data_IF_584231403530
#
_entry.id   IF_584231403530
#
_cell.length_a   1.000
_cell.length_b   1.000
_cell.length_c   1.000
_cell.angle_alpha   90.00
_cell.angle_beta   90.00
_cell.angle_gamma   90.00
#
_symmetry.space_group_name_H-M   'P 1'
#
loop_
_entity.id
_entity.type
_entity.pdbx_description
1 polymer ?
#
# COMPACT_ATOMS: atom_id res chain seq x y z
N UNK A 1 31.02 10.45 0.83
CA UNK A 1 30.12 11.76 1.22
C UNK A 1 29.95 11.56 2.90
N UNK A 2 30.32 12.31 3.40
CA UNK A 2 30.18 12.32 5.01
C UNK A 2 28.65 12.90 5.29
N UNK A 3 27.91 11.94 6.34
CA UNK A 3 26.63 12.43 6.18
C UNK A 3 26.84 13.14 7.35
N UNK A 4 27.05 14.40 7.83
CA UNK A 4 26.98 15.40 9.23
C UNK A 4 25.56 16.02 8.89
N UNK A 5 24.57 15.84 9.09
CA UNK A 5 23.20 15.88 9.10
C UNK A 5 22.36 15.06 8.95
N UNK A 6 20.80 14.88 9.71
CA UNK A 6 20.04 14.08 9.60
C UNK A 6 19.34 14.07 8.03
N UNK A 7 19.26 15.74 7.76
CA UNK A 7 18.28 15.60 5.93
C UNK A 7 19.37 14.92 5.29
N UNK A 8 20.68 15.05 5.57
CA UNK A 8 21.76 14.29 4.56
C UNK A 8 21.44 12.87 4.52
N UNK A 9 21.15 11.79 5.74
CA UNK A 9 20.65 10.92 5.27
C UNK A 9 19.41 10.57 4.83
N UNK A 10 18.63 11.34 4.89
CA UNK A 10 17.43 11.47 4.31
C UNK A 10 17.50 11.46 2.48
N UNK A 11 18.14 12.40 2.35
CA UNK A 11 18.57 12.49 1.04
C UNK A 11 19.47 11.41 0.62
N UNK A 12 20.20 10.92 1.23
CA UNK A 12 21.07 9.51 0.12
C UNK A 12 19.68 8.15 0.09
N UNK A 13 19.23 8.22 1.51
CA UNK A 13 18.20 7.35 1.59
C UNK A 13 17.11 7.42 0.40
N UNK A 14 16.66 8.63 0.12
CA UNK A 14 15.76 8.84 -1.24
C UNK A 14 16.84 8.69 -2.67
N UNK A 15 17.47 8.84 -2.59
CA UNK A 15 18.48 9.03 -3.82
C UNK A 15 18.74 7.63 -4.07
N UNK A 16 19.09 6.48 -2.91
CA UNK A 16 19.39 5.02 -2.94
C UNK A 16 17.86 4.24 -2.98
N UNK A 17 16.61 4.49 -2.95
CA UNK A 17 15.36 4.40 -3.28
C UNK A 17 15.04 5.04 -4.82
N UNK A 18 15.18 5.76 -4.80
CA UNK A 18 15.16 6.28 -6.29
C UNK A 18 15.92 5.37 -7.26
N UNK A 19 17.30 4.74 -7.10
CA UNK A 19 17.98 3.79 -7.54
C UNK A 19 17.33 2.38 -7.82
N UNK A 20 17.13 2.18 -6.59
CA UNK A 20 16.28 0.74 -6.45
C UNK A 20 14.73 0.40 -7.41
N UNK A 21 14.26 1.45 -7.46
CA UNK A 21 13.58 1.66 -8.29
C UNK A 21 13.40 1.84 -9.73
N UNK A 22 14.77 2.57 -10.71
CA UNK A 22 15.13 2.71 -11.56
C UNK A 22 15.79 1.31 -12.56
N UNK A 23 16.50 0.42 -11.52
CA UNK A 23 16.53 -0.87 -11.84
C UNK A 23 15.73 -1.89 -11.80
N UNK A 24 14.27 -1.45 -11.39
CA UNK A 24 12.91 -2.61 -11.52
C UNK A 24 11.97 -2.63 -12.81
N UNK A 25 12.37 -1.91 -13.92
CA UNK A 25 11.38 -1.31 -14.84
C UNK A 25 12.49 -2.15 -15.65
N UNK A 26 11.95 -4.07 -16.08
CA UNK A 26 12.31 -4.58 -17.06
C UNK A 26 11.74 -3.49 -18.53
N UNK A 27 13.00 -3.76 -19.48
CA UNK A 27 12.19 -3.72 -20.87
C UNK A 27 11.77 -5.17 -21.32
N UNK A 28 10.38 -5.13 -21.33
CA UNK A 28 9.26 -6.85 -22.23
C UNK A 28 9.05 -7.57 -20.71
N UNK A 29 7.85 -7.54 -20.79
CA UNK A 29 7.03 -8.70 -20.88
C UNK A 29 5.38 -8.22 -20.16
N UNK A 30 4.35 -8.49 -21.39
CA UNK A 30 3.46 -8.35 -20.93
C UNK A 30 2.71 -9.28 -20.27
N UNK A 31 2.22 -9.40 -19.12
CA UNK A 31 1.26 -10.14 -18.40
C UNK A 31 0.40 -9.69 -17.19
N UNK A 32 -0.81 -8.59 -17.00
CA UNK A 32 -1.67 -8.89 -16.11
C UNK A 32 -1.40 -8.80 -14.83
N UNK A 33 -0.19 -7.92 -13.92
CA UNK A 33 -0.18 -7.22 -12.95
C UNK A 33 0.09 -6.28 -12.88
N UNK A 34 0.23 -4.71 -13.70
CA UNK A 34 0.87 -3.70 -13.98
C UNK A 34 -0.35 -2.87 -12.96
N UNK A 35 0.62 -3.08 -11.64
CA UNK A 35 0.25 -1.74 -10.09
C UNK A 35 1.52 -0.76 -11.10
N UNK A 36 0.17 -0.02 -11.90
CA UNK A 36 0.87 1.59 -12.72
C UNK A 36 0.94 1.83 -11.12
N UNK A 37 2.34 1.61 -10.18
CA UNK A 37 2.82 2.06 -9.62
C UNK A 37 3.12 3.24 -9.74
N UNK A 38 2.33 4.57 -10.09
CA UNK A 38 2.86 5.95 -10.79
C UNK A 38 3.62 6.35 -9.15
N UNK A 39 4.65 7.11 -9.41
CA UNK A 39 5.09 8.33 -7.94
C UNK A 39 4.47 8.58 -7.89
N UNK A 40 3.17 8.93 -7.95
CA UNK A 40 2.20 9.42 -6.71
C UNK A 40 1.64 8.49 -5.75
N UNK A 41 1.78 7.38 -5.70
CA UNK A 41 1.24 6.18 -4.76
C UNK A 41 1.89 5.48 -3.88
N UNK A 42 3.28 5.84 -3.60
CA UNK A 42 4.16 5.34 -2.25
C UNK A 42 4.05 6.88 -1.61
N UNK A 43 3.91 6.19 -0.66
CA UNK A 43 4.02 6.84 1.04
C UNK A 43 5.16 6.61 1.81
N UNK A 44 6.42 7.02 2.07
CA UNK A 44 7.01 6.67 2.96
C UNK A 44 7.58 6.88 4.35
N UNK A 45 8.04 6.28 5.57
CA UNK A 45 7.71 6.70 6.86
C UNK A 45 9.14 6.71 6.88
N UNK A 46 10.17 7.91 7.28
CA UNK A 46 11.23 7.39 7.98
C UNK A 46 11.45 7.15 9.12
N UNK A 47 12.02 6.47 10.20
CA UNK A 47 12.21 6.31 11.38
C UNK A 47 13.28 6.49 12.02
N UNK A 48 14.03 7.27 12.99
CA UNK A 48 15.10 7.59 12.88
C UNK A 48 15.68 7.66 14.51
N UNK A 49 15.59 7.28 15.07
CA UNK A 49 16.21 6.88 16.82
C UNK A 49 17.36 8.51 17.05
N UNK A 50 17.14 9.02 18.20
CA UNK A 50 17.99 10.09 18.62
C UNK A 50 18.43 9.36 20.04
N UNK A 51 19.63 10.01 20.55
CA UNK A 51 20.35 10.16 21.44
C UNK A 51 19.69 10.21 22.76
N UNK A 52 18.41 10.27 22.55
CA UNK A 52 17.24 10.45 24.10
C UNK A 52 16.60 9.30 24.20
N UNK A 53 16.74 8.22 23.23
CA UNK A 53 15.74 7.61 23.09
C UNK A 53 14.43 7.47 22.86
N UNK A 54 13.99 8.81 22.04
CA UNK A 54 12.79 8.61 21.23
C UNK A 54 13.10 8.69 19.58
N UNK A 55 12.10 8.95 18.84
CA UNK A 55 12.51 8.56 17.59
C UNK A 55 11.62 9.42 16.55
N UNK A 56 12.32 10.41 16.05
CA UNK A 56 12.13 11.39 14.66
C UNK A 56 11.66 10.77 13.75
N UNK A 57 10.28 10.94 13.10
CA UNK A 57 9.13 10.83 11.86
C UNK A 57 9.60 11.60 10.76
N UNK A 58 9.77 11.06 9.87
CA UNK A 58 9.56 12.24 8.20
C UNK A 58 9.10 11.43 7.35
N UNK A 59 8.39 11.72 6.61
CA UNK A 59 7.33 11.69 6.17
C UNK A 59 7.41 11.98 4.70
N UNK A 60 7.59 11.17 3.20
CA UNK A 60 7.37 11.76 2.18
C UNK A 60 6.87 10.46 1.41
N UNK A 61 6.46 11.22 0.60
CA UNK A 61 5.43 11.08 -0.98
C UNK A 61 4.34 12.03 -0.71
N UNK A 62 3.27 12.04 -1.78
CA UNK A 62 1.89 12.92 -2.43
C UNK A 62 0.92 12.18 -1.39
N UNK A 63 1.05 12.53 0.03
CA UNK A 63 -0.37 12.95 1.18
C UNK A 63 -0.92 14.31 0.23
N UNK A 64 -2.10 13.63 -0.63
CA UNK A 64 -2.96 14.39 -1.93
C UNK A 64 -3.43 15.70 -0.15
N UNK A 65 -2.94 16.88 -0.66
CA UNK A 65 -2.90 17.73 0.38
C UNK A 65 -4.55 18.04 0.39
N UNK A 66 -5.65 17.61 -0.06
CA UNK A 66 -6.98 17.69 -0.23
C UNK A 66 -8.01 17.68 0.80
N UNK A 67 -7.79 16.23 1.54
CA UNK A 67 -8.96 15.78 2.21
C UNK A 67 -8.00 15.51 3.77
N UNK A 68 -8.60 16.24 4.83
CA UNK A 68 -8.20 16.28 6.03
C UNK A 68 -8.19 14.55 6.95
N UNK A 69 -6.14 14.86 6.63
CA UNK A 69 -5.84 13.58 7.21
C UNK A 69 -6.10 13.23 8.78
N UNK A 70 -6.80 12.29 9.31
CA UNK A 70 -6.34 11.76 10.69
C UNK A 70 -5.66 11.06 10.56
N UNK A 71 -4.11 11.64 10.53
CA UNK A 71 -2.87 10.79 10.64
C UNK A 71 -1.97 11.15 11.25
N UNK A 72 -2.30 9.57 12.45
CA UNK A 72 -1.02 9.59 13.69
C UNK A 72 -0.20 9.80 13.58
N UNK A 73 0.48 9.99 12.72
CA UNK A 73 1.98 10.38 12.09
C UNK A 73 2.06 12.04 11.89
N UNK A 74 3.15 12.59 12.00
CA UNK A 74 3.32 13.79 11.60
C UNK A 74 4.42 14.03 11.13
N UNK A 75 4.43 14.62 9.71
CA UNK A 75 6.28 15.07 9.67
C UNK A 75 7.03 15.55 10.87
N UNK A 76 8.24 15.61 11.21
CA UNK A 76 9.16 16.26 12.28
C UNK A 76 8.90 15.79 13.77
N UNK A 77 7.21 15.16 13.76
CA UNK A 77 7.61 14.28 15.22
C UNK A 77 7.95 13.58 15.80
N UNK A 78 8.44 13.56 17.21
CA UNK A 78 9.10 12.96 17.56
C UNK A 78 8.71 12.36 18.78
N UNK A 79 8.43 10.61 18.80
CA UNK A 79 7.33 10.11 19.70
C UNK A 79 8.53 8.70 20.38
N UNK A 80 7.49 8.30 21.00
CA UNK A 80 8.42 7.41 22.32
C UNK A 80 8.54 6.03 21.72
N UNK A 81 9.67 4.96 22.13
CA UNK A 81 9.53 3.47 22.00
C UNK A 81 8.45 2.81 21.97
N UNK A 82 7.55 3.41 22.79
CA UNK A 82 6.61 2.25 23.32
C UNK A 82 4.88 3.01 22.39
N UNK A 83 5.35 4.25 21.58
CA UNK A 83 3.83 4.48 21.18
C UNK A 83 3.94 4.26 19.45
N UNK A 84 5.31 3.98 19.11
CA UNK A 84 5.77 4.19 17.47
C UNK A 84 5.29 3.39 17.11
N UNK A 85 5.36 1.79 17.04
CA UNK A 85 4.76 0.50 16.91
C UNK A 85 3.01 0.87 16.81
N UNK A 86 2.71 1.09 17.95
CA UNK A 86 0.82 1.84 17.15
C UNK A 86 0.64 2.45 16.25
N UNK A 87 1.38 3.60 16.30
CA UNK A 87 1.09 4.99 15.16
C UNK A 87 1.28 4.46 13.92
N UNK A 88 2.60 3.81 13.95
CA UNK A 88 3.13 3.15 12.11
C UNK A 88 1.99 2.58 11.61
N UNK A 89 1.75 1.56 12.85
CA UNK A 89 0.23 0.68 12.35
C UNK A 89 -1.09 1.62 12.00
N UNK A 90 -1.42 2.10 13.11
CA UNK A 90 -2.66 3.26 12.63
C UNK A 90 -2.62 4.26 11.20
N UNK A 91 -1.09 4.32 11.40
CA UNK A 91 -0.46 5.34 9.91
C UNK A 91 -1.13 4.71 8.77
N UNK A 92 -0.31 3.65 8.47
CA UNK A 92 -0.33 2.19 7.68
C UNK A 92 -1.44 2.06 7.48
N UNK A 93 -2.78 1.94 7.92
CA UNK A 93 -4.05 1.22 8.40
C UNK A 93 -4.57 2.23 7.65
N UNK A 94 -4.64 3.67 7.86
CA UNK A 94 -5.48 4.87 7.45
C UNK A 94 -4.91 5.35 6.10
N UNK A 95 -3.70 4.89 5.82
CA UNK A 95 -3.12 5.32 4.30
C UNK A 95 -3.93 4.40 3.55
N UNK A 96 -3.59 2.81 3.61
CA UNK A 96 -4.59 2.40 2.64
C UNK A 96 -5.63 1.77 2.32
N UNK A 97 -6.56 2.57 3.77
CA UNK A 97 -8.22 2.60 3.91
C UNK A 97 -8.22 3.66 2.65
N UNK A 98 -7.48 5.08 2.82
CA UNK A 98 -7.59 5.98 1.91
C UNK A 98 -6.87 6.05 0.26
N UNK A 99 -6.09 5.32 -0.20
CA UNK A 99 -5.34 4.48 -1.32
C UNK A 99 -6.71 4.18 -1.79
N UNK A 100 -7.69 3.00 -1.33
CA UNK A 100 -8.97 2.25 -1.29
C UNK A 100 -10.08 3.48 -1.70
N UNK A 101 -9.96 4.20 -1.26
CA UNK A 101 -11.11 5.09 -1.06
C UNK A 101 -10.94 6.48 -2.40
N UNK A 102 -9.71 6.90 -2.54
CA UNK A 102 -9.54 7.69 -3.37
C UNK A 102 -8.67 6.74 -5.18
N UNK A 103 -9.07 5.42 -5.13
CA UNK A 103 -8.92 4.35 -6.12
C UNK A 103 -10.68 4.52 -6.59
N UNK A 104 -11.56 4.90 -7.34
CA UNK A 104 -12.86 5.02 -7.70
C UNK A 104 -12.84 3.44 -8.50
N UNK A 105 -12.05 2.34 -9.02
CA UNK A 105 -11.38 1.09 -9.38
C UNK A 105 -11.44 0.19 -8.29
N UNK A 106 -11.59 0.52 -7.07
CA UNK A 106 -11.48 -0.70 -5.99
C UNK A 106 -12.68 -1.13 -5.12
N UNK A 107 -13.77 -1.54 -5.78
CA UNK A 107 -15.58 -1.93 -4.99
C UNK A 107 -15.22 -1.92 -4.27
N UNK A 108 -15.60 -2.05 -2.78
CA UNK A 108 -16.29 -2.38 -1.91
C UNK A 108 -15.95 -4.07 -1.82
N UNK A 109 -15.56 -4.87 -0.65
CA UNK A 109 -15.38 -5.95 -0.76
C UNK A 109 -16.58 -6.98 -0.99
N UNK A 110 -17.60 -6.62 -0.29
CA UNK A 110 -18.97 -7.19 -0.82
C UNK A 110 -19.68 -6.74 -2.05
N UNK A 111 -19.24 -5.99 -3.52
CA UNK A 111 -19.00 -6.11 -4.46
C UNK A 111 -18.45 -6.75 -5.35
N UNK A 112 -17.20 -6.83 -4.42
CA UNK A 112 -16.10 -7.42 -5.28
C UNK A 112 -16.31 -9.10 -4.81
N UNK A 113 -16.96 -9.67 -3.79
CA UNK A 113 -17.47 -10.75 -3.75
C UNK A 113 -18.74 -11.47 -4.52
N UNK A 114 -19.44 -10.41 -5.13
CA UNK A 114 -20.79 -10.38 -6.11
C UNK A 114 -20.24 -11.09 -6.89
N UNK A 115 -19.13 -10.15 -7.71
CA UNK A 115 -18.75 -10.55 -9.15
C UNK A 115 -17.99 -12.03 -8.96
N UNK A 116 -16.91 -12.28 -8.36
CA UNK A 116 -16.23 -13.51 -8.02
C UNK A 116 -17.41 -14.62 -7.91
N UNK A 117 -18.28 -14.29 -7.47
CA UNK A 117 -19.64 -15.17 -7.30
C UNK A 117 -20.16 -15.46 -8.12
N UNK A 118 -20.83 -14.18 -9.27
CA UNK A 118 -21.42 -14.30 -10.54
C UNK A 118 -20.28 -15.27 -11.55
N UNK A 119 -18.93 -14.67 -11.92
CA UNK A 119 -17.63 -15.19 -12.36
C UNK A 119 -17.56 -16.98 -12.29
N UNK A 120 -17.98 -17.49 -10.73
CA UNK A 120 -17.50 -18.67 -10.78
C UNK A 120 -18.82 -19.06 -11.67
N UNK A 121 -20.26 -18.71 -11.12
CA UNK A 121 -21.63 -19.63 -11.66
C UNK A 121 -21.69 -19.38 -13.22
N UNK A 122 -21.03 -18.61 -13.62
CA UNK A 122 -21.18 -18.07 -15.52
C UNK A 122 -20.11 -19.00 -16.02
N UNK A 123 -19.05 -19.26 -15.43
CA UNK A 123 -17.97 -19.94 -15.77
C UNK A 123 -18.49 -21.74 -15.59
N UNK A 124 -19.30 -22.33 -14.75
CA UNK A 124 -19.92 -23.37 -14.60
C UNK A 124 -21.44 -23.56 -15.71
N UNK A 125 -21.95 -22.54 -15.31
CA UNK A 125 -22.97 -22.36 -16.75
C UNK A 125 -22.89 -23.15 -17.95
N UNK A 126 -21.46 -22.64 -18.25
CA UNK A 126 -20.86 -22.58 -19.45
C UNK A 126 -20.28 -23.94 -19.75
N UNK A 127 -20.09 -24.79 -18.92
CA UNK A 127 -19.14 -26.18 -18.56
C UNK A 127 -20.43 -27.25 -18.45
N UNK A 128 -21.25 -26.98 -17.76
CA UNK A 128 -22.37 -28.16 -17.24
C UNK A 128 -24.39 -27.48 -16.81
N UNK A 129 -24.84 -28.69 -16.82
CA UNK A 129 -26.30 -28.45 -16.58
C UNK A 129 -26.68 -27.69 -15.42
N UNK A 130 -27.36 -27.27 -15.10
CA UNK A 130 -27.73 -26.99 -13.74
C UNK A 130 -27.97 -27.94 -11.93
N UNK A 131 -28.31 -29.23 -12.81
CA UNK A 131 -28.83 -30.68 -12.16
C UNK A 131 -26.73 -31.10 -11.97
N UNK A 132 -26.41 -31.08 -12.78
CA UNK A 132 -24.94 -31.29 -12.60
C UNK A 132 -24.25 -31.11 -12.21
N UNK A 133 -24.11 -28.64 -11.89
CA UNK A 133 -23.58 -28.68 -11.23
C UNK A 133 -23.75 -28.74 -9.86
N UNK A 134 -24.93 -29.18 -9.32
CA UNK A 134 -25.40 -29.18 -8.09
C UNK A 134 -24.93 -30.56 -7.39
N UNK A 135 -25.00 -31.62 -8.67
CA UNK A 135 -24.44 -33.56 -7.94
C UNK A 135 -22.83 -32.45 -7.70
N UNK A 136 -21.96 -31.82 -8.47
CA UNK A 136 -20.40 -31.94 -8.66
C UNK A 136 -20.05 -31.14 -7.11
N UNK A 137 -20.90 -30.39 -6.98
CA UNK A 137 -20.91 -29.63 -5.23
C UNK A 137 -20.33 -30.46 -4.19
N UNK A 138 -20.94 -31.88 -3.32
CA UNK A 138 -21.30 -32.74 -2.94
C UNK A 138 -20.55 -34.44 -2.89
N UNK A 139 -19.07 -34.23 -3.73
CA UNK A 139 -18.99 -34.95 -4.64
C UNK A 139 -17.17 -35.11 -4.44
N UNK A 140 -17.00 -34.20 -3.53
CA UNK A 140 -15.79 -33.82 -2.83
C UNK A 140 -14.97 -34.02 -1.78
#
# INVERSE_FOLDING_TARGET
VWVESFEDIASLMMFSFGQLRAQRSPPDLTDSVHLSLSSSNIQVIFIHPLKTGLYRICLHGTTSTKLGLVNPLVDGMVTSRRSLGFLVTEMVSNCSHRWRLESDSAPPPHVRRKHLINDIILGYKSCCSEPAFYSALFHL
#
